data_IF_406506871630
#
_entry.id   IF_406506871630
#
_cell.length_a   1.000
_cell.length_b   1.000
_cell.length_c   1.000
_cell.angle_alpha   90.00
_cell.angle_beta   90.00
_cell.angle_gamma   90.00
#
_symmetry.space_group_name_H-M   'P 1'
#
loop_
_entity.id
_entity.type
_entity.pdbx_description
1 polymer ?
#
# COMPACT_ATOMS: atom_id res chain seq x y z
N UNK A 1 31.32 -13.64 13.67
CA UNK A 1 29.91 -13.92 12.32
C UNK A 1 28.69 -14.11 12.97
N UNK A 2 28.02 -13.44 14.24
CA UNK A 2 26.85 -13.34 14.20
C UNK A 2 26.21 -12.38 14.33
N UNK A 3 26.95 -11.04 14.07
CA UNK A 3 26.28 -9.54 13.36
C UNK A 3 26.03 -9.68 12.23
N UNK A 4 26.48 -10.24 11.15
CA UNK A 4 25.97 -10.02 9.36
C UNK A 4 24.92 -11.37 9.47
N UNK A 5 24.65 -12.60 10.29
CA UNK A 5 23.39 -12.98 10.55
C UNK A 5 22.09 -12.86 10.94
N UNK A 6 22.45 -11.41 12.04
CA UNK A 6 21.23 -10.75 12.96
C UNK A 6 20.91 -9.77 11.51
N UNK A 7 22.06 -9.16 10.64
CA UNK A 7 21.69 -7.88 10.23
C UNK A 7 20.74 -8.89 8.47
N UNK A 8 20.90 -10.19 8.28
CA UNK A 8 20.23 -10.33 7.16
C UNK A 8 18.97 -10.85 7.41
N UNK A 9 18.91 -11.45 8.78
CA UNK A 9 17.49 -11.50 9.46
C UNK A 9 16.28 -10.50 9.34
N UNK A 10 17.73 -9.33 9.66
CA UNK A 10 16.39 -8.43 9.92
C UNK A 10 15.86 -7.39 8.72
N UNK A 11 16.78 -7.97 7.81
CA UNK A 11 16.26 -7.52 6.14
C UNK A 11 15.66 -7.93 6.10
N UNK A 12 15.18 -9.44 6.35
CA UNK A 12 13.95 -10.36 5.62
C UNK A 12 12.60 -10.26 6.36
N UNK A 13 12.77 -8.77 7.11
CA UNK A 13 11.24 -7.99 7.97
C UNK A 13 10.80 -7.39 6.89
N UNK A 14 11.46 -6.61 5.38
CA UNK A 14 10.77 -6.22 4.51
C UNK A 14 9.71 -6.46 4.09
N UNK A 15 8.94 -7.88 4.66
CA UNK A 15 7.49 -8.33 3.87
C UNK A 15 6.54 -7.20 4.96
N UNK A 16 6.54 -7.13 6.09
CA UNK A 16 5.56 -6.55 6.79
C UNK A 16 5.08 -4.93 6.48
N UNK A 17 6.01 -3.77 5.27
CA UNK A 17 5.34 -2.92 4.62
C UNK A 17 5.23 -3.16 3.38
N UNK A 18 5.18 -4.09 2.93
CA UNK A 18 5.10 -5.02 1.80
C UNK A 18 3.50 -4.98 1.82
N UNK A 19 3.05 -5.61 2.97
CA UNK A 19 1.94 -6.28 3.06
C UNK A 19 0.67 -4.73 3.11
N UNK A 20 1.42 -3.99 4.42
CA UNK A 20 0.56 -2.76 4.34
C UNK A 20 0.41 -1.88 3.22
N UNK A 21 1.05 -1.95 1.88
CA UNK A 21 1.11 -1.27 0.57
C UNK A 21 -0.53 -2.56 0.05
N UNK A 22 -0.29 -3.83 0.20
CA UNK A 22 -1.44 -4.29 -0.45
C UNK A 22 -2.56 -4.46 -0.07
N UNK A 23 -2.99 -4.37 1.57
CA UNK A 23 -3.90 -4.26 2.48
C UNK A 23 -4.56 -2.87 1.23
N UNK A 24 -3.88 -1.64 1.68
CA UNK A 24 -4.16 -0.15 1.12
C UNK A 24 -4.98 -0.01 0.02
N UNK A 25 -4.04 -0.66 -0.89
CA UNK A 25 -4.28 -0.92 -2.67
C UNK A 25 -5.53 -2.17 -2.47
N UNK A 26 -5.77 -2.65 -1.73
CA UNK A 26 -7.54 -3.72 -2.03
C UNK A 26 -8.16 -2.74 -1.16
N UNK A 27 -7.74 -2.02 0.28
CA UNK A 27 -9.30 -1.63 0.07
C UNK A 27 -9.81 -0.08 -0.73
N UNK A 28 -8.51 0.25 -1.17
CA UNK A 28 -8.81 1.57 -2.46
C UNK A 28 -9.52 1.07 -3.65
N UNK A 29 -9.07 -0.02 -4.03
CA UNK A 29 -9.96 -0.94 -5.04
C UNK A 29 -11.02 -1.37 -5.08
N UNK A 30 -11.34 -2.07 -3.56
CA UNK A 30 -12.20 -2.32 -2.88
C UNK A 30 -13.80 -0.98 -2.99
N UNK A 31 -12.87 -0.11 -2.13
CA UNK A 31 -14.12 1.18 -2.11
C UNK A 31 -14.08 1.92 -3.78
N UNK A 32 -13.30 1.74 -4.73
CA UNK A 32 -13.78 2.32 -5.97
C UNK A 32 -14.53 1.69 -6.73
N UNK A 33 -14.42 -0.04 -7.07
CA UNK A 33 -15.36 -0.80 -7.57
C UNK A 33 -16.93 -0.36 -6.69
N UNK A 34 -17.00 -0.05 -5.42
CA UNK A 34 -18.26 -0.06 -4.51
C UNK A 34 -18.48 1.64 -5.14
N UNK A 35 -17.51 2.62 -5.07
CA UNK A 35 -17.90 3.74 -5.73
C UNK A 35 -19.11 3.91 -7.37
N UNK A 36 -18.42 3.08 -8.31
CA UNK A 36 -18.70 2.80 -9.91
C UNK A 36 -20.25 2.13 -9.87
N UNK A 37 -20.26 1.36 -8.76
CA UNK A 37 -21.39 0.51 -8.20
C UNK A 37 -22.92 1.30 -8.01
N UNK A 38 -22.02 1.85 -6.88
CA UNK A 38 -22.71 3.06 -6.49
C UNK A 38 -23.62 4.24 -7.57
N UNK A 39 -22.63 4.15 -8.51
CA UNK A 39 -22.95 5.75 -8.82
C UNK A 39 -23.79 4.85 -10.45
N UNK A 40 -23.30 3.64 -10.41
CA UNK A 40 -24.26 3.20 -11.34
C UNK A 40 -25.59 2.13 -10.84
N UNK A 41 -25.92 2.33 -9.77
CA UNK A 41 -27.08 1.63 -9.09
C UNK A 41 -28.10 2.51 -9.52
N UNK A 42 -28.69 3.07 -10.39
CA UNK A 42 -29.77 3.82 -10.77
C UNK A 42 -31.34 3.19 -10.80
N UNK A 43 -31.38 2.20 -9.58
CA UNK A 43 -32.51 2.09 -9.09
C UNK A 43 -32.57 2.49 -7.58
N UNK A 44 -31.72 2.72 -6.62
CA UNK A 44 -31.61 3.03 -5.85
C UNK A 44 -32.38 5.08 -5.43
N UNK A 45 -33.09 5.13 -4.63
CA UNK A 45 -33.08 6.56 -4.48
C UNK A 45 -31.88 7.60 -4.48
N UNK A 46 -32.27 8.68 -4.76
CA UNK A 46 -30.95 9.63 -5.25
C UNK A 46 -30.10 10.29 -3.84
N UNK A 47 -31.03 10.20 -2.96
CA UNK A 47 -30.62 10.86 -1.88
C UNK A 47 -28.97 8.82 -1.35
N UNK A 48 -29.79 7.96 -1.39
CA UNK A 48 -28.91 6.62 -1.03
C UNK A 48 -27.84 6.80 -1.84
N UNK A 49 -28.04 6.90 -3.38
CA UNK A 49 -27.05 6.31 -4.18
C UNK A 49 -25.78 7.64 -3.68
N UNK A 50 -25.99 8.88 -3.30
CA UNK A 50 -24.99 9.91 -2.95
C UNK A 50 -24.86 9.62 -1.64
N UNK A 51 -25.29 8.86 -0.47
CA UNK A 51 -24.25 8.77 0.65
C UNK A 51 -23.97 7.32 0.69
N UNK A 52 -24.21 6.41 -0.61
CA UNK A 52 -23.15 5.16 -0.88
C UNK A 52 -21.88 5.67 -1.46
N UNK A 53 -21.93 6.56 -2.16
CA UNK A 53 -21.41 7.18 -3.04
C UNK A 53 -19.88 8.56 -2.17
N UNK A 54 -20.63 8.70 -0.97
CA UNK A 54 -19.61 9.33 -0.10
C UNK A 54 -18.97 8.68 1.01
N UNK A 55 -19.71 6.90 1.30
CA UNK A 55 -18.97 6.36 2.07
C UNK A 55 -17.66 5.56 1.05
N UNK A 56 -18.32 5.09 -0.04
CA UNK A 56 -17.16 4.71 -1.21
C UNK A 56 -16.20 5.65 -1.02
N UNK A 57 -15.93 7.18 -1.30
CA UNK A 57 -15.11 7.66 -1.23
C UNK A 57 -13.98 8.12 -0.29
N UNK A 58 -14.96 8.07 1.08
CA UNK A 58 -14.48 7.98 2.63
C UNK A 58 -13.20 6.83 2.56
N UNK A 59 -14.04 5.85 2.00
CA UNK A 59 -13.00 4.55 1.88
C UNK A 59 -11.70 4.53 0.67
N UNK A 60 -12.25 4.84 -0.11
CA UNK A 60 -10.94 5.16 -1.28
C UNK A 60 -9.83 6.24 -0.42
N UNK A 61 -10.01 6.94 0.52
CA UNK A 61 -9.25 7.91 0.53
C UNK A 61 -8.28 7.69 2.10
N UNK A 62 -8.72 6.34 2.62
CA UNK A 62 -8.16 6.02 3.86
C UNK A 62 -7.75 5.13 2.78
N UNK A 63 -8.00 3.91 2.36
CA UNK A 63 -7.13 3.08 1.32
C UNK A 63 -6.08 3.48 0.38
N UNK A 64 -6.11 5.04 -0.25
CA UNK A 64 -5.18 5.38 -0.50
C UNK A 64 -4.15 5.91 0.08
N UNK A 65 -4.75 6.52 1.50
CA UNK A 65 -3.59 6.94 2.28
C UNK A 65 -2.37 5.48 3.20
N UNK A 66 -3.03 4.82 3.27
CA UNK A 66 -2.13 4.07 3.96
C UNK A 66 -1.62 3.16 2.65
N UNK A 67 -2.08 2.69 1.28
CA UNK A 67 -1.05 2.85 0.14
C UNK A 67 -0.04 3.60 0.01
N UNK A 68 0.02 4.89 0.29
CA UNK A 68 0.84 5.66 0.04
C UNK A 68 1.63 5.58 0.95
N UNK A 69 1.31 5.75 2.04
CA UNK A 69 2.27 4.85 3.81
C UNK A 69 3.08 4.12 3.04
N UNK A 70 2.98 2.90 3.09
CA UNK A 70 3.08 1.87 2.36
C UNK A 70 4.37 1.73 1.42
N UNK A 71 3.53 2.58 0.08
CA UNK A 71 4.81 2.71 -0.76
C UNK A 71 6.07 3.53 -0.64
N UNK A 72 5.71 4.35 0.47
CA UNK A 72 6.99 5.12 1.10
C UNK A 72 7.65 4.56 1.70
N UNK A 73 7.50 3.15 2.53
CA UNK A 73 8.18 1.82 3.46
C UNK A 73 8.87 1.55 1.94
N UNK A 74 8.31 0.85 1.09
CA UNK A 74 8.85 0.12 -0.42
C UNK A 74 9.85 1.21 -0.79
N UNK A 75 9.37 2.68 -1.53
CA UNK A 75 10.60 3.50 -1.69
C UNK A 75 11.93 3.30 -1.10
N UNK A 76 11.58 3.43 0.30
CA UNK A 76 12.94 3.68 1.41
C UNK A 76 13.97 2.21 0.96
N UNK A 77 13.04 1.00 0.99
CA UNK A 77 14.41 -0.32 1.48
C UNK A 77 14.81 -0.28 -0.39
N UNK A 78 13.58 0.27 -1.35
CA UNK A 78 14.31 -0.02 -2.29
C UNK A 78 16.19 0.94 -2.75
N UNK A 79 15.69 2.00 -2.37
CA UNK A 79 16.55 2.94 -2.15
C UNK A 79 18.06 1.98 -0.99
N UNK A 80 17.48 1.70 0.03
CA UNK A 80 18.33 1.19 0.92
C UNK A 80 19.74 -0.38 0.13
N UNK A 81 18.00 -1.20 -0.29
CA UNK A 81 19.05 -2.07 -1.34
C UNK A 81 20.16 -1.62 -2.54
N UNK A 82 19.79 -0.58 -3.08
CA UNK A 82 20.50 0.19 -4.12
C UNK A 82 21.53 0.77 -3.59
N UNK A 83 21.77 1.05 -2.40
CA UNK A 83 23.08 1.59 -1.66
C UNK A 83 23.91 0.52 -1.47
N UNK A 84 23.23 -0.44 -0.62
CA UNK A 84 24.30 -1.65 -0.43
C UNK A 84 24.46 -2.51 -1.48
N UNK A 85 24.05 -3.04 -2.80
CA UNK A 85 24.75 -3.31 -3.99
C UNK A 85 26.07 -2.54 -4.48
N UNK A 86 25.60 -1.10 -4.55
CA UNK A 86 27.04 -0.17 -4.58
C UNK A 86 28.00 -0.64 -4.18
N UNK A 87 27.86 -0.83 -2.80
CA UNK A 87 29.17 -0.72 -1.52
C UNK A 87 29.69 -2.11 -1.56
N UNK A 88 28.95 -3.47 -2.14
CA UNK A 88 29.85 -4.65 -2.44
C UNK A 88 30.75 -4.78 -3.66
N UNK A 89 30.13 -3.91 -4.55
CA UNK A 89 30.49 -3.92 -5.84
C UNK A 89 31.47 -3.32 -5.97
N UNK A 90 31.98 -2.10 -5.01
CA UNK A 90 33.05 -1.09 -4.86
C UNK A 90 34.10 -2.03 -4.13
N UNK A 91 34.10 -3.34 -3.36
CA UNK A 91 35.13 -3.77 -2.45
C UNK A 91 35.48 -5.12 -3.21
N UNK A 92 35.06 -5.18 -4.82
CA UNK A 92 35.71 -6.28 -5.29
C UNK A 92 36.73 -5.75 -6.48
#
# INVERSE_FOLDING_TARGET
>A
MKLKQRLIRMSENSPQNFRRVVIGTLIFFGGAGMLMWAEGATHLEPLRQELMALLALIMIGIGASLALLGYLGLSVFRIIKFLDDKDDDALS
#
